data_IF_724829378222
#
_entry.id   IF_724829378222
#
_cell.length_a   1.000
_cell.length_b   1.000
_cell.length_c   1.000
_cell.angle_alpha   90.00
_cell.angle_beta   90.00
_cell.angle_gamma   90.00
#
_symmetry.space_group_name_H-M   'P 1'
#
loop_
_entity.id
_entity.type
_entity.pdbx_description
1 polymer ?
#
# COMPACT_ATOMS: atom_id res chain seq x y z
N UNK A 1 15.10 37.31 10.38
CA UNK A 1 14.62 36.57 8.39
C UNK A 1 15.57 35.66 8.37
N UNK A 2 15.13 34.12 8.90
CA UNK A 2 15.34 33.00 8.09
C UNK A 2 13.97 32.42 7.28
N UNK A 3 14.19 31.94 6.84
CA UNK A 3 12.72 31.76 5.87
C UNK A 3 12.02 30.48 6.42
N UNK A 4 10.87 31.09 6.86
CA UNK A 4 9.68 29.99 6.88
C UNK A 4 9.04 29.28 5.50
N UNK A 5 9.81 29.18 4.69
CA UNK A 5 8.90 28.67 3.45
C UNK A 5 9.01 27.05 2.81
N UNK A 6 10.25 26.82 3.62
CA UNK A 6 10.20 25.12 3.38
C UNK A 6 9.63 24.22 3.84
N UNK A 7 8.78 24.40 4.81
CA UNK A 7 7.60 23.73 5.50
C UNK A 7 6.23 23.60 5.05
N UNK A 8 6.77 24.14 3.65
CA UNK A 8 4.88 24.41 3.02
C UNK A 8 4.86 23.38 1.78
N UNK A 9 5.92 22.04 1.88
CA UNK A 9 6.15 21.50 0.89
C UNK A 9 5.61 19.90 1.51
N UNK A 10 5.56 19.69 2.95
CA UNK A 10 5.60 18.10 3.47
C UNK A 10 4.44 17.92 4.33
N UNK A 11 3.37 18.95 4.28
CA UNK A 11 1.69 18.68 4.62
C UNK A 11 0.94 19.20 3.90
N UNK A 12 0.91 19.54 2.58
CA UNK A 12 0.04 19.47 1.50
C UNK A 12 -1.00 18.38 1.14
N UNK A 13 -0.13 17.61 1.35
CA UNK A 13 -1.11 16.19 0.68
C UNK A 13 -1.74 15.03 1.86
N UNK A 14 -1.49 15.14 2.98
CA UNK A 14 -2.67 14.25 3.95
C UNK A 14 -3.92 15.41 4.32
N UNK A 15 -4.87 14.84 2.88
CA UNK A 15 -6.29 14.92 2.82
C UNK A 15 -6.96 13.39 3.41
N UNK A 16 -6.70 12.90 4.46
CA UNK A 16 -7.54 12.02 4.82
C UNK A 16 -9.21 12.12 5.28
N UNK A 17 -9.99 12.50 4.55
CA UNK A 17 -11.35 13.16 4.45
C UNK A 17 -12.18 12.63 3.59
N UNK A 18 -12.14 12.22 3.28
CA UNK A 18 -13.15 11.46 2.29
C UNK A 18 -13.79 11.84 0.89
N UNK A 19 -12.91 11.04 0.19
CA UNK A 19 -13.50 10.34 -1.48
C UNK A 19 -12.79 9.30 -1.69
N UNK A 20 -13.53 8.27 -2.20
CA UNK A 20 -13.16 6.91 -3.33
C UNK A 20 -12.19 7.22 -4.34
N UNK A 21 -11.17 7.65 -4.76
CA UNK A 21 -10.21 6.97 -5.46
C UNK A 21 -9.00 7.49 -5.57
N UNK A 22 -7.71 6.56 -5.89
CA UNK A 22 -6.29 6.54 -5.65
C UNK A 22 -5.44 6.63 -5.32
N UNK A 23 -4.81 5.36 -4.57
CA UNK A 23 -3.74 4.76 -5.01
C UNK A 23 -2.22 5.15 -5.17
N UNK A 24 -1.63 4.34 -4.33
CA UNK A 24 -0.25 4.12 -4.03
C UNK A 24 0.66 5.21 -3.87
N UNK A 25 1.13 5.09 -2.04
CA UNK A 25 2.72 5.03 -2.23
C UNK A 25 3.15 4.63 -0.90
N UNK A 26 3.60 3.31 -0.88
CA UNK A 26 4.19 2.77 0.08
C UNK A 26 6.04 3.00 0.71
N UNK A 27 6.57 3.24 1.66
CA UNK A 27 7.57 2.83 2.15
C UNK A 27 7.79 2.76 3.55
N UNK A 28 8.00 1.94 4.45
CA UNK A 28 8.77 1.35 4.83
C UNK A 28 9.41 1.81 6.42
N UNK A 29 8.63 0.08 7.23
CA UNK A 29 9.56 -0.01 8.51
C UNK A 29 9.56 -0.78 8.89
N UNK A 30 10.09 -1.80 8.10
CA UNK A 30 10.35 -3.01 8.98
C UNK A 30 10.91 -3.36 10.47
N UNK A 31 9.98 -3.93 11.31
CA UNK A 31 10.44 -3.90 12.44
C UNK A 31 9.82 -5.14 13.64
N UNK A 32 9.43 -6.37 13.48
CA UNK A 32 9.45 -7.10 14.57
C UNK A 32 8.71 -8.40 14.22
N UNK A 33 9.03 -9.41 14.85
CA UNK A 33 9.19 -10.70 14.59
C UNK A 33 7.73 -11.41 14.94
N UNK A 34 7.37 -12.13 14.21
CA UNK A 34 6.60 -14.12 14.56
C UNK A 34 6.48 -14.18 15.20
N UNK A 35 4.99 -15.20 15.60
CA UNK A 35 5.05 -16.27 16.42
C UNK A 35 3.54 -16.92 15.63
N UNK A 36 3.52 -18.01 15.04
CA UNK A 36 2.35 -18.89 14.80
C UNK A 36 1.58 -20.19 15.50
N UNK A 37 0.02 -20.35 15.12
CA UNK A 37 -0.54 -20.74 15.11
C UNK A 37 -2.34 -21.06 15.04
N UNK A 38 -2.49 -21.63 14.71
CA UNK A 38 -3.62 -21.84 13.49
C UNK A 38 -5.21 -22.30 14.20
N UNK A 39 -6.15 -22.74 13.29
CA UNK A 39 -7.18 -22.81 12.54
C UNK A 39 -8.81 -22.20 12.65
N UNK A 40 -8.93 -21.91 10.98
CA UNK A 40 -10.83 -22.36 11.09
C UNK A 40 -11.68 -21.18 11.86
N UNK A 41 -12.82 -20.12 10.83
CA UNK A 41 -13.69 -20.99 9.94
C UNK A 41 -14.37 -19.83 9.30
N UNK A 42 -14.81 -19.92 7.58
CA UNK A 42 -15.96 -19.13 7.25
C UNK A 42 -16.41 -17.78 7.74
N UNK A 43 -16.31 -16.92 6.87
CA UNK A 43 -17.20 -16.47 5.61
C UNK A 43 -16.73 -15.04 5.08
N UNK A 44 -16.77 -15.69 4.25
CA UNK A 44 -16.22 -14.83 2.63
C UNK A 44 -17.15 -13.58 2.52
N UNK A 45 -16.51 -12.59 2.50
CA UNK A 45 -17.20 -10.74 1.76
C UNK A 45 -15.67 -10.63 1.16
N UNK A 46 -15.83 -11.47 0.02
CA UNK A 46 -14.41 -10.75 -1.12
C UNK A 46 -14.97 -9.09 -1.39
N UNK A 47 -14.22 -8.55 -0.97
CA UNK A 47 -13.60 -6.96 -1.45
C UNK A 47 -12.93 -7.06 -2.94
N UNK A 48 -13.92 -6.74 -3.57
CA UNK A 48 -13.58 -6.91 -5.16
C UNK A 48 -12.02 -5.57 -5.58
N UNK A 49 -10.84 -6.35 -5.95
CA UNK A 49 -9.93 -5.26 -6.05
C UNK A 49 -10.14 -5.26 -7.55
N UNK A 50 -9.21 -4.28 -8.28
CA UNK A 50 -9.70 -4.10 -9.44
C UNK A 50 -9.15 -4.98 -10.32
N UNK A 51 -10.05 -5.22 -11.12
CA UNK A 51 -9.78 -6.46 -12.83
C UNK A 51 -8.63 -5.90 -12.82
N UNK A 52 -7.47 -6.94 -12.94
CA UNK A 52 -6.19 -6.80 -13.56
C UNK A 52 -6.07 -7.41 -15.09
N UNK A 53 -6.34 -6.79 -15.58
CA UNK A 53 -5.92 -7.13 -17.43
C UNK A 53 -4.97 -7.54 -17.61
N UNK A 54 -4.80 -8.71 -18.11
CA UNK A 54 -3.97 -9.14 -18.09
C UNK A 54 -3.57 -9.47 -19.86
N UNK A 55 -2.41 -9.15 -20.65
CA UNK A 55 -2.19 -9.28 -21.83
C UNK A 55 -2.01 -10.67 -22.21
N UNK A 56 -2.07 -11.08 -23.21
CA UNK A 56 -2.23 -12.50 -23.92
C UNK A 56 -1.14 -13.05 -24.00
N UNK A 57 0.28 -12.20 -23.87
CA UNK A 57 1.74 -12.80 -23.84
C UNK A 57 1.66 -13.30 -21.87
N UNK A 58 0.93 -12.37 -21.48
CA UNK A 58 0.91 -12.88 -19.63
C UNK A 58 0.51 -13.63 -19.36
N UNK A 59 -0.76 -13.59 -19.81
CA UNK A 59 -1.58 -15.10 -19.56
C UNK A 59 -1.15 -16.37 -20.04
N UNK A 60 -0.67 -16.04 -21.35
CA UNK A 60 0.34 -17.32 -21.62
C UNK A 60 1.66 -17.64 -20.71
N UNK A 61 2.66 -16.66 -20.65
CA UNK A 61 3.48 -17.04 -19.73
C UNK A 61 3.48 -17.73 -17.95
N UNK A 62 1.90 -17.04 -17.67
CA UNK A 62 1.47 -17.90 -16.37
C UNK A 62 0.88 -19.11 -16.29
N UNK A 63 0.40 -19.68 -17.81
CA UNK A 63 -0.24 -20.60 -17.85
C UNK A 63 0.81 -21.76 -17.91
N UNK A 64 2.13 -21.47 -19.27
CA UNK A 64 3.34 -22.78 -19.14
C UNK A 64 3.70 -23.16 -18.01
N UNK A 65 4.35 -21.46 -17.14
CA UNK A 65 5.09 -22.07 -15.64
C UNK A 65 3.93 -22.64 -15.13
N UNK A 66 2.96 -22.47 -14.07
CA UNK A 66 2.22 -23.04 -13.51
C UNK A 66 1.12 -23.67 -13.55
N UNK A 67 0.49 -24.24 -14.89
CA UNK A 67 -0.25 -25.53 -15.37
C UNK A 67 0.54 -26.07 -16.55
N UNK A 68 1.24 -25.87 -17.08
CA UNK A 68 2.21 -26.90 -17.80
C UNK A 68 3.56 -27.25 -16.99
N UNK A 69 3.75 -26.48 -15.75
CA UNK A 69 4.90 -26.88 -15.49
C UNK A 69 6.54 -26.77 -15.96
N UNK A 70 6.38 -26.35 -17.15
CA UNK A 70 7.80 -26.02 -18.15
C UNK A 70 8.53 -25.22 -17.27
N UNK A 71 10.30 -25.77 -18.14
CA UNK A 71 11.22 -25.13 -17.34
C UNK A 71 11.35 -23.32 -18.23
N UNK A 72 11.88 -22.48 -17.78
CA UNK A 72 12.43 -21.55 -18.30
C UNK A 72 12.54 -20.96 -19.92
N UNK A 73 13.82 -22.29 -19.57
CA UNK A 73 14.53 -22.22 -21.39
C UNK A 73 13.50 -23.09 -22.20
N UNK A 74 12.34 -24.39 -21.60
CA UNK A 74 11.21 -24.57 -22.52
C UNK A 74 10.66 -23.56 -23.29
N UNK A 75 9.73 -22.46 -21.99
CA UNK A 75 8.95 -21.03 -21.60
C UNK A 75 9.91 -20.02 -23.43
N UNK A 76 10.95 -20.32 -23.23
CA UNK A 76 11.92 -19.46 -23.80
C UNK A 76 11.80 -19.74 -25.47
N UNK A 77 11.87 -20.93 -25.45
CA UNK A 77 12.22 -21.40 -26.96
C UNK A 77 10.38 -20.95 -27.39
N UNK A 78 9.24 -21.53 -26.38
CA UNK A 78 7.91 -21.61 -27.09
C UNK A 78 8.21 -20.05 -27.85
N UNK A 79 8.25 -18.95 -26.49
CA UNK A 79 8.39 -17.57 -26.45
C UNK A 79 9.00 -17.11 -28.44
N UNK A 80 9.69 -17.79 -28.58
CA UNK A 80 10.80 -17.92 -29.73
C UNK A 80 10.16 -18.27 -31.06
N UNK A 81 9.54 -19.54 -30.63
CA UNK A 81 8.50 -19.94 -32.30
C UNK A 81 7.93 -19.27 -32.13
N UNK A 82 6.83 -18.82 -31.27
CA UNK A 82 5.35 -18.02 -31.57
C UNK A 82 5.61 -16.73 -31.93
N UNK A 83 6.56 -15.87 -31.06
CA UNK A 83 6.87 -14.22 -31.97
C UNK A 83 7.88 -14.07 -32.33
N UNK A 84 8.92 -14.85 -33.17
CA UNK A 84 10.70 -15.07 -33.69
C UNK A 84 11.27 -14.29 -32.59
N UNK A 85 10.86 -13.58 -31.73
CA UNK A 85 11.92 -12.87 -30.88
C UNK A 85 12.52 -13.87 -29.86
N UNK A 86 13.96 -13.71 -29.60
CA UNK A 86 14.59 -14.71 -28.92
C UNK A 86 14.41 -13.53 -27.25
N UNK A 87 13.71 -14.01 -26.27
CA UNK A 87 13.74 -13.84 -25.08
C UNK A 87 14.69 -14.44 -24.46
N UNK A 88 15.63 -13.32 -23.19
CA UNK A 88 16.42 -14.25 -21.94
C UNK A 88 15.49 -15.05 -21.12
N UNK A 89 16.12 -16.12 -20.59
CA UNK A 89 15.66 -16.49 -19.58
C UNK A 89 15.01 -15.76 -18.37
N UNK A 90 16.37 -15.18 -18.03
CA UNK A 90 16.23 -13.71 -16.84
C UNK A 90 15.19 -12.59 -16.69
N UNK A 91 15.11 -12.00 -18.14
CA UNK A 91 13.96 -11.48 -18.66
C UNK A 91 12.38 -12.04 -18.52
N UNK A 92 12.51 -13.67 -18.62
CA UNK A 92 10.85 -13.96 -18.56
C UNK A 92 10.63 -14.42 -16.67
N UNK A 93 12.09 -14.90 -15.98
CA UNK A 93 11.61 -14.65 -14.81
C UNK A 93 11.37 -13.00 -13.94
N UNK A 94 12.01 -12.29 -14.29
CA UNK A 94 11.27 -11.00 -13.81
C UNK A 94 10.21 -10.16 -14.24
N UNK A 95 9.94 -10.78 -15.46
CA UNK A 95 8.92 -10.69 -16.23
C UNK A 95 7.51 -11.15 -15.10
N UNK A 96 7.87 -12.79 -14.85
CA UNK A 96 7.19 -13.55 -14.02
C UNK A 96 6.43 -12.93 -13.02
N UNK A 97 8.12 -12.96 -12.11
CA UNK A 97 8.00 -12.08 -11.08
C UNK A 97 7.04 -10.97 -10.53
N UNK A 98 7.26 -9.90 -11.69
CA UNK A 98 6.26 -8.61 -11.78
C UNK A 98 4.81 -8.99 -11.75
N UNK A 99 4.59 -10.13 -12.57
CA UNK A 99 3.16 -10.30 -12.67
C UNK A 99 2.44 -11.20 -11.57
N UNK A 100 3.32 -11.99 -10.79
CA UNK A 100 2.62 -12.44 -9.21
C UNK A 100 2.73 -11.84 -8.27
N UNK A 101 3.39 -10.38 -8.35
CA UNK A 101 2.97 -9.78 -7.34
C UNK A 101 1.98 -8.56 -7.68
N UNK A 102 2.04 -8.46 -8.90
CA UNK A 102 0.34 -7.89 -9.50
C UNK A 102 -0.91 -8.76 -9.38
N UNK A 103 -0.58 -9.78 -9.47
CA UNK A 103 -2.02 -11.17 -9.06
C UNK A 103 -2.17 -11.20 -7.82
N UNK A 104 -0.94 -11.08 -6.74
CA UNK A 104 -1.07 -11.31 -5.20
C UNK A 104 -2.58 -10.75 -4.87
N UNK A 105 -3.48 -11.56 -4.49
CA UNK A 105 -4.17 -11.13 -3.63
C UNK A 105 -4.36 -11.04 -2.46
N UNK A 106 -4.68 -9.37 -1.15
CA UNK A 106 -4.77 -9.40 -0.33
C UNK A 106 -5.45 -10.24 0.15
N UNK A 107 -4.84 -11.19 1.57
CA UNK A 107 -5.00 -11.98 2.38
C UNK A 107 -6.09 -11.47 3.65
N UNK A 108 -7.19 -12.21 3.95
CA UNK A 108 -8.21 -11.63 5.02
C UNK A 108 -7.24 -11.23 6.24
N UNK A 109 -6.69 -11.80 6.77
CA UNK A 109 -5.09 -10.96 7.90
C UNK A 109 -5.02 -9.83 7.43
N UNK A 110 -4.49 -9.43 6.43
CA UNK A 110 -3.67 -8.29 5.66
C UNK A 110 -5.06 -7.20 5.88
N UNK A 111 -6.08 -7.43 5.11
CA UNK A 111 -7.27 -6.75 5.63
C UNK A 111 -7.64 -6.18 6.82
N UNK A 112 -8.30 -7.51 7.67
CA UNK A 112 -8.24 -7.16 9.14
C UNK A 112 -7.26 -6.28 9.94
N UNK A 113 -5.97 -6.22 9.68
CA UNK A 113 -4.90 -5.98 10.48
C UNK A 113 -4.83 -5.09 9.80
N UNK A 114 -5.10 -3.92 8.42
CA UNK A 114 -5.38 -2.63 7.58
C UNK A 114 -6.32 -1.95 8.63
N UNK A 115 -7.31 -3.10 9.04
CA UNK A 115 -8.62 -1.94 9.44
C UNK A 115 -8.39 -1.92 11.00
N UNK A 116 -7.61 -2.55 11.53
CA UNK A 116 -7.41 -2.73 13.12
C UNK A 116 -6.56 -1.25 13.28
N UNK A 117 -5.36 -1.54 12.32
CA UNK A 117 -4.54 0.03 12.09
C UNK A 117 -4.79 1.13 11.77
N UNK A 118 -5.78 0.95 11.34
CA UNK A 118 -6.95 2.30 10.48
C UNK A 118 -7.79 2.85 12.23
N UNK A 119 -8.04 2.06 12.51
CA UNK A 119 -9.33 2.11 13.89
C UNK A 119 -8.14 2.23 14.66
N UNK A 120 -7.21 1.85 14.96
CA UNK A 120 -6.30 2.71 16.04
C UNK A 120 -5.88 3.80 15.78
N UNK A 121 -5.22 4.24 14.64
CA UNK A 121 -4.87 5.57 14.26
C UNK A 121 -5.94 6.76 14.45
N UNK A 122 -7.22 6.50 14.17
CA UNK A 122 -8.38 7.49 14.05
C UNK A 122 -8.81 7.89 15.94
N UNK A 123 -8.43 6.88 16.59
CA UNK A 123 -9.05 7.06 17.73
C UNK A 123 -7.43 7.60 18.46
N UNK A 124 -7.02 7.44 18.16
CA UNK A 124 -5.04 8.21 18.76
C UNK A 124 -4.36 9.13 18.14
N UNK A 125 -4.95 9.83 16.97
CA UNK A 125 -3.91 10.50 16.11
C UNK A 125 -4.33 11.76 16.79
N UNK A 126 -4.78 12.59 17.74
CA UNK A 126 -4.53 13.42 18.06
C UNK A 126 -3.72 13.51 19.26
N UNK A 127 -3.58 12.33 19.96
CA UNK A 127 -2.76 12.28 20.91
C UNK A 127 -1.34 12.06 20.63
N UNK A 128 -1.08 11.99 19.27
CA UNK A 128 0.02 11.39 18.67
C UNK A 128 0.48 13.08 18.28
N UNK A 129 -0.43 13.88 17.91
CA UNK A 129 -0.27 14.98 17.45
C UNK A 129 -0.13 15.86 18.55
N UNK A 130 -0.71 15.94 20.04
CA UNK A 130 -0.01 16.63 21.21
C UNK A 130 1.18 16.24 21.17
N UNK A 131 1.53 15.18 21.52
CA UNK A 131 2.80 14.76 22.02
C UNK A 131 3.84 14.78 21.31
N UNK A 132 3.79 15.36 19.82
CA UNK A 132 4.62 15.89 18.61
C UNK A 132 4.43 17.24 18.84
N UNK A 133 3.58 17.78 19.26
CA UNK A 133 3.42 19.57 19.67
C UNK A 133 4.50 19.89 20.64
N UNK A 134 4.55 19.03 21.81
CA UNK A 134 5.51 19.27 22.76
C UNK A 134 6.53 18.61 22.70
N UNK A 135 7.09 17.87 21.61
CA UNK A 135 8.30 17.62 21.08
C UNK A 135 9.34 18.72 20.46
N UNK A 136 8.20 19.61 19.42
CA UNK A 136 8.50 20.89 18.65
C UNK A 136 8.70 21.91 19.69
N UNK A 137 8.59 21.71 21.01
CA UNK A 137 8.74 23.05 21.96
C UNK A 137 7.49 23.93 22.14
N UNK A 138 6.36 23.34 21.95
CA UNK A 138 5.79 24.23 22.41
C UNK A 138 5.21 23.83 23.98
N UNK A 139 5.29 24.73 24.57
CA UNK A 139 4.81 24.64 26.04
C UNK A 139 3.98 24.76 26.62
N UNK A 140 2.83 25.08 25.71
CA UNK A 140 1.84 25.25 25.94
C UNK A 140 0.59 23.77 26.59
N UNK A 141 0.14 23.70 27.08
CA UNK A 141 -1.18 22.51 26.95
C UNK A 141 -1.98 22.52 25.84
N UNK A 142 -0.85 21.71 24.99
CA UNK A 142 -1.70 21.22 24.30
C UNK A 142 -2.34 19.63 24.29
N UNK A 143 -3.56 19.89 24.66
CA UNK A 143 -3.97 18.64 24.90
C UNK A 143 -4.68 17.88 23.17
N UNK A 144 -4.68 16.47 23.34
CA UNK A 144 -5.44 16.27 22.01
C UNK A 144 -6.56 16.45 21.58
N UNK A 145 -7.31 16.97 22.76
CA UNK A 145 -9.01 17.77 22.46
C UNK A 145 -8.73 19.49 21.90
N UNK A 146 -7.59 19.80 22.44
CA UNK A 146 -7.38 21.33 21.93
C UNK A 146 -6.73 21.08 20.66
N UNK A 147 -5.79 20.02 20.20
CA UNK A 147 -5.28 19.93 18.98
C UNK A 147 -6.76 19.91 18.12
N UNK A 148 -7.39 19.02 18.55
CA UNK A 148 -8.55 18.19 17.19
C UNK A 148 -9.29 19.93 17.12
N UNK A 149 -9.78 20.93 18.26
CA UNK A 149 -10.25 21.81 17.98
C UNK A 149 -9.74 23.01 17.21
N UNK A 150 -8.20 23.14 17.45
CA UNK A 150 -6.98 23.75 16.76
C UNK A 150 -7.30 23.96 15.70
N UNK A 151 -7.06 22.41 15.21
CA UNK A 151 -7.02 22.16 13.50
C UNK A 151 -8.35 21.96 12.81
N UNK A 152 -9.26 21.91 13.43
CA UNK A 152 -10.44 22.33 12.94
C UNK A 152 -10.95 23.78 12.57
N UNK A 153 -10.61 24.34 13.73
CA UNK A 153 -10.80 25.96 13.48
C UNK A 153 -9.61 26.33 12.26
N UNK A 154 -8.90 25.54 12.11
CA UNK A 154 -7.54 26.19 11.21
C UNK A 154 -8.73 25.46 9.44
N UNK A 155 -9.01 24.64 9.52
CA UNK A 155 -9.76 23.96 8.22
C UNK A 155 -10.74 25.00 7.95
N UNK A 156 -11.57 25.90 9.01
CA UNK A 156 -13.02 26.14 8.43
C UNK A 156 -12.35 27.81 8.45
N UNK A 157 -11.43 28.50 8.68
CA UNK A 157 -10.76 29.53 8.47
C UNK A 157 -10.15 29.25 6.62
N UNK A 158 -9.84 28.54 6.39
CA UNK A 158 -9.20 28.05 5.06
C UNK A 158 -10.41 28.08 4.05
N UNK A 159 -11.17 27.56 4.69
CA UNK A 159 -12.50 27.21 3.28
C UNK A 159 -13.43 28.41 3.44
N UNK A 160 -13.30 29.54 3.72
CA UNK A 160 -14.24 30.61 4.05
C UNK A 160 -13.45 32.10 3.58
#
# INVERSE_FOLDING_TARGET
MAQLNDLHMMLSDIDFGSDQSEVLQCEEHSRFANSRSTPATSDATTTTLPSISLTEDEKRLLSLRDVERKSWKEIALYFQSKWGKKIRTAALQMRYSRLQRRLRAVNDTEISSLQHAHDHWTTHKWKLISEMMHELGCDRRWTPEYCAFRWRSLKDARNG
#
